data_IF_032802742475
#
_entry.id   IF_032802742475
#
_cell.length_a   1.000
_cell.length_b   1.000
_cell.length_c   1.000
_cell.angle_alpha   90.00
_cell.angle_beta   90.00
_cell.angle_gamma   90.00
#
_symmetry.space_group_name_H-M   'P 1'
#
loop_
_entity.id
_entity.type
_entity.pdbx_description
1 polymer ?
#
# COMPACT_ATOMS: atom_id res chain seq x y z
N UNK A 1 -7.23 16.85 -2.07
CA UNK A 1 -8.45 16.10 -2.19
C UNK A 1 -8.06 14.86 -2.13
N UNK A 2 -7.35 14.01 -0.85
CA UNK A 2 -6.25 13.11 -1.70
C UNK A 2 -6.67 11.58 -0.64
N UNK A 3 -6.65 12.62 0.60
CA UNK A 3 -7.22 12.07 1.99
C UNK A 3 -8.31 11.01 2.18
N UNK A 4 -9.23 11.38 1.77
CA UNK A 4 -10.72 10.14 1.40
C UNK A 4 -10.65 9.28 0.81
N UNK A 5 -9.52 9.10 -0.33
CA UNK A 5 -9.08 7.80 -1.27
C UNK A 5 -8.58 7.13 0.10
N UNK A 6 -7.47 7.30 1.01
CA UNK A 6 -7.26 6.75 2.02
C UNK A 6 -7.44 5.99 2.86
N UNK A 7 -8.42 6.25 3.44
CA UNK A 7 -9.78 5.80 4.01
C UNK A 7 -10.52 4.41 3.38
N UNK A 8 -10.72 4.85 1.94
CA UNK A 8 -11.26 3.60 1.28
C UNK A 8 -10.30 2.60 0.56
N UNK A 9 -9.20 2.84 0.50
CA UNK A 9 -8.51 1.94 0.09
C UNK A 9 -7.33 1.15 1.29
N UNK A 10 -7.39 1.59 2.20
CA UNK A 10 -7.57 0.79 3.81
C UNK A 10 -8.53 -0.41 3.87
N UNK A 11 -9.78 0.58 3.89
CA UNK A 11 -11.20 -0.55 3.96
C UNK A 11 -11.23 -2.08 2.36
N UNK A 12 -10.77 -1.10 1.49
CA UNK A 12 -10.38 -1.96 0.30
C UNK A 12 -9.64 -3.77 0.51
N UNK A 13 -8.71 -3.11 0.81
CA UNK A 13 -7.57 -3.90 1.32
C UNK A 13 -7.76 -5.47 2.09
N UNK A 14 -8.19 -4.24 3.83
CA UNK A 14 -7.95 -5.28 5.00
C UNK A 14 -9.32 -5.15 5.57
N UNK A 15 -10.16 -5.16 4.80
CA UNK A 15 -11.16 -5.07 5.51
C UNK A 15 -12.05 -4.43 6.75
N UNK A 16 -13.21 -4.00 7.33
CA UNK A 16 -13.35 -3.16 8.05
C UNK A 16 -13.05 -3.38 9.62
N UNK A 17 -12.39 -2.53 10.41
CA UNK A 17 -12.22 -2.33 11.30
C UNK A 17 -11.11 -2.48 12.32
N UNK A 18 -9.97 -3.14 11.53
CA UNK A 18 -8.66 -2.50 11.81
C UNK A 18 -8.52 -1.08 12.55
N UNK A 19 -9.06 -0.28 12.33
CA UNK A 19 -8.67 0.97 12.85
C UNK A 19 -9.84 1.16 14.66
N UNK A 20 -10.33 -0.02 15.11
CA UNK A 20 -11.03 -0.33 16.09
C UNK A 20 -12.25 1.29 15.14
N UNK A 21 -13.22 1.21 16.57
CA UNK A 21 -14.44 2.13 16.47
C UNK A 21 -14.12 3.85 16.56
N UNK A 22 -13.16 4.00 16.51
CA UNK A 22 -12.24 5.43 16.28
C UNK A 22 -12.05 5.49 15.41
N UNK A 23 -11.79 4.62 14.11
CA UNK A 23 -11.47 4.71 12.57
C UNK A 23 -12.62 4.44 12.29
N UNK A 24 -13.56 4.73 11.91
CA UNK A 24 -14.84 5.31 11.30
C UNK A 24 -14.41 6.70 10.19
N UNK A 25 -13.81 6.19 9.21
CA UNK A 25 -14.29 6.85 8.24
C UNK A 25 -15.46 7.89 7.74
N UNK A 26 -15.82 8.78 7.95
CA UNK A 26 -16.64 8.88 7.84
C UNK A 26 -16.20 10.22 6.54
N UNK A 27 -15.94 9.47 5.58
CA UNK A 27 -16.78 9.36 4.18
C UNK A 27 -18.37 10.19 4.30
N UNK A 28 -18.96 11.43 4.85
CA UNK A 28 -19.87 11.90 4.75
C UNK A 28 -19.87 12.80 3.24
N UNK A 29 -21.04 11.54 2.49
CA UNK A 29 -21.16 12.33 0.97
C UNK A 29 -22.21 13.50 0.91
N UNK A 30 -21.88 14.74 0.35
CA UNK A 30 -22.42 15.77 -0.11
C UNK A 30 -22.37 16.92 0.62
N UNK A 31 -22.38 18.10 -0.11
CA UNK A 31 -22.45 19.60 -0.08
C UNK A 31 -22.36 20.15 1.80
N UNK A 32 -20.91 20.55 2.15
CA UNK A 32 -20.58 20.97 2.93
C UNK A 32 -19.20 20.85 3.54
N UNK A 33 -19.03 22.39 4.06
CA UNK A 33 -17.39 22.05 3.92
C UNK A 33 -17.12 21.20 5.45
N UNK A 34 -16.64 19.78 5.35
CA UNK A 34 -16.34 19.31 6.35
C UNK A 34 -14.79 18.82 6.07
N UNK A 35 -13.97 19.71 7.23
CA UNK A 35 -12.60 19.55 7.34
C UNK A 35 -12.47 17.80 7.65
N UNK A 36 -11.57 17.18 6.75
CA UNK A 36 -11.16 15.88 7.03
C UNK A 36 -10.13 15.86 7.71
N UNK A 37 -10.30 16.33 9.24
CA UNK A 37 -9.27 16.21 10.28
C UNK A 37 -8.48 14.49 9.98
N UNK A 38 -7.79 13.75 9.37
CA UNK A 38 -7.65 12.45 9.64
C UNK A 38 -5.97 12.82 10.72
N UNK A 39 -6.51 12.36 12.02
CA UNK A 39 -5.21 12.60 12.93
C UNK A 39 -4.22 11.95 12.61
N UNK A 40 -2.98 12.54 12.82
CA UNK A 40 -1.87 12.46 12.46
C UNK A 40 -1.30 11.11 12.69
N UNK A 41 -1.68 10.64 14.30
CA UNK A 41 -1.67 8.93 14.63
C UNK A 41 -2.24 8.11 13.22
N UNK A 42 -3.05 8.49 13.50
CA UNK A 42 -4.16 7.18 11.90
C UNK A 42 -3.07 7.37 10.88
N UNK A 43 -3.04 8.70 10.10
CA UNK A 43 -2.15 8.34 9.24
C UNK A 43 -0.72 7.64 9.35
N UNK A 44 -0.14 8.40 10.65
CA UNK A 44 1.17 7.38 10.79
C UNK A 44 0.58 5.28 10.85
N UNK A 45 -0.10 5.27 11.55
CA UNK A 45 -0.90 4.16 11.71
C UNK A 45 -1.22 3.75 10.19
N UNK A 46 -1.79 4.32 8.97
CA UNK A 46 -1.78 3.58 8.08
C UNK A 46 -0.64 3.78 6.82
N UNK A 47 0.49 4.32 7.24
CA UNK A 47 1.42 4.77 6.39
C UNK A 47 1.93 3.33 6.79
N UNK A 48 2.41 2.75 8.06
CA UNK A 48 3.23 1.72 8.97
C UNK A 48 2.35 0.09 8.57
N UNK A 49 1.24 0.34 8.21
CA UNK A 49 0.54 -0.75 7.86
C UNK A 49 0.88 -1.33 6.04
N UNK A 50 1.01 -0.32 5.40
CA UNK A 50 1.15 -0.16 4.31
C UNK A 50 2.93 -0.35 3.98
N UNK A 51 3.48 0.05 4.87
CA UNK A 51 5.14 -0.40 4.75
C UNK A 51 5.39 -1.91 5.14
N UNK A 52 4.24 -2.19 6.03
CA UNK A 52 4.49 -3.71 6.43
C UNK A 52 3.64 -4.65 5.28
N UNK A 53 3.13 -3.72 4.06
CA UNK A 53 2.80 -4.83 3.19
C UNK A 53 3.65 -4.85 1.94
N UNK A 54 4.16 -3.72 1.78
CA UNK A 54 5.88 -3.77 0.99
C UNK A 54 6.08 -4.55 0.84
N UNK A 55 6.73 -4.71 2.40
CA UNK A 55 7.88 -5.61 3.32
C UNK A 55 7.19 -6.84 2.36
N UNK A 56 6.03 -7.58 2.88
CA UNK A 56 5.38 -9.09 1.95
C UNK A 56 5.54 -8.79 0.21
N UNK A 57 5.40 -7.76 0.07
CA UNK A 57 5.25 -8.04 -1.63
C UNK A 57 7.15 -8.14 -2.37
N UNK A 58 7.93 -7.36 -1.63
CA UNK A 58 9.23 -7.59 -1.50
C UNK A 58 9.74 -8.91 -1.66
N UNK A 59 9.32 -9.54 -0.18
CA UNK A 59 9.57 -11.09 0.23
C UNK A 59 9.34 -11.87 -0.65
N UNK A 60 7.92 -11.58 -1.36
CA UNK A 60 6.72 -12.23 -2.43
C UNK A 60 7.63 -12.27 -3.76
N UNK A 61 8.30 -10.97 -4.47
CA UNK A 61 9.27 -10.77 -5.67
C UNK A 61 10.38 -11.84 -5.42
N UNK A 62 11.08 -12.03 -4.48
CA UNK A 62 12.35 -12.66 -3.63
C UNK A 62 12.03 -14.07 -3.96
N UNK A 63 11.16 -14.82 -3.39
CA UNK A 63 10.27 -15.97 -3.48
C UNK A 63 10.36 -16.39 -5.22
N UNK A 64 8.96 -15.79 -5.62
CA UNK A 64 9.28 -15.88 -6.96
C UNK A 64 10.13 -16.12 -7.92
N UNK A 65 11.20 -15.03 -7.87
CA UNK A 65 12.38 -14.77 -8.41
C UNK A 65 13.48 -16.37 -7.77
N UNK A 66 13.24 -16.62 -6.60
CA UNK A 66 14.20 -18.19 -6.84
C UNK A 66 13.35 -19.48 -7.57
N UNK A 67 11.99 -19.17 -7.53
CA UNK A 67 11.59 -20.38 -7.82
C UNK A 67 11.95 -20.16 -9.42
N UNK A 68 11.45 -19.03 -10.27
CA UNK A 68 12.24 -19.20 -11.68
C UNK A 68 13.11 -20.09 -12.04
N UNK A 69 14.10 -19.55 -10.58
CA UNK A 69 16.24 -19.56 -10.90
C UNK A 69 16.21 -21.16 -10.31
N UNK A 70 14.98 -21.72 -10.03
CA UNK A 70 15.16 -23.33 -9.47
C UNK A 70 14.42 -24.42 -10.71
N UNK A 71 13.41 -23.40 -10.69
CA UNK A 71 12.29 -24.27 -11.94
C UNK A 71 13.38 -25.43 -12.93
N UNK A 72 13.12 -26.47 -13.24
CA UNK A 72 13.47 -27.36 -14.09
C UNK A 72 13.07 -29.00 -14.46
N UNK A 73 12.91 -29.19 -15.55
CA UNK A 73 12.18 -30.25 -16.18
C UNK A 73 12.52 -31.18 -15.61
N UNK A 74 11.19 -32.06 -14.93
CA UNK A 74 11.64 -33.67 -13.72
C UNK A 74 12.48 -34.83 -14.91
N UNK A 75 11.85 -34.45 -16.32
CA UNK A 75 12.22 -35.35 -17.40
C UNK A 75 12.93 -34.97 -18.30
N UNK A 76 13.32 -35.96 -19.07
CA UNK A 76 13.56 -35.28 -20.46
C UNK A 76 12.72 -35.31 -21.60
N UNK A 77 11.86 -35.53 -21.25
CA UNK A 77 10.65 -35.96 -22.23
C UNK A 77 10.09 -34.74 -22.80
N UNK A 78 8.92 -34.73 -23.88
CA UNK A 78 8.28 -33.11 -24.14
C UNK A 78 7.31 -32.92 -23.41
N UNK A 79 7.18 -34.36 -22.36
CA UNK A 79 5.75 -33.47 -21.69
C UNK A 79 6.32 -32.80 -20.09
N UNK A 80 7.04 -33.12 -20.11
CA UNK A 80 8.06 -32.52 -18.99
C UNK A 80 8.53 -31.26 -19.18
N UNK A 81 9.15 -30.95 -20.43
CA UNK A 81 9.78 -29.92 -20.71
C UNK A 81 8.26 -28.57 -21.14
N UNK A 82 7.35 -29.44 -21.85
CA UNK A 82 5.86 -28.43 -21.95
C UNK A 82 5.35 -28.29 -20.23
N UNK A 83 5.55 -28.78 -19.50
CA UNK A 83 5.14 -28.45 -18.12
C UNK A 83 5.78 -27.22 -17.68
N UNK A 84 6.83 -27.45 -17.80
CA UNK A 84 7.67 -26.26 -17.49
C UNK A 84 7.53 -24.81 -18.28
N UNK A 85 7.61 -24.80 -19.48
CA UNK A 85 7.45 -24.25 -20.18
C UNK A 85 6.14 -23.56 -20.10
N UNK A 86 5.20 -23.70 -19.26
CA UNK A 86 3.64 -23.24 -19.08
C UNK A 86 3.84 -22.65 -17.45
N UNK A 87 4.66 -23.25 -16.46
CA UNK A 87 4.56 -22.95 -15.61
C UNK A 87 5.89 -21.54 -15.71
N UNK A 88 6.77 -21.47 -16.33
CA UNK A 88 7.43 -20.12 -16.68
C UNK A 88 6.87 -19.26 -17.09
N UNK A 89 5.88 -19.46 -17.94
CA UNK A 89 4.93 -18.24 -18.57
C UNK A 89 4.11 -17.81 -17.78
N UNK A 90 3.67 -18.54 -16.22
CA UNK A 90 3.08 -18.39 -15.59
C UNK A 90 3.51 -17.60 -14.18
N UNK A 91 4.54 -17.90 -14.08
CA UNK A 91 5.47 -17.00 -13.01
C UNK A 91 6.49 -15.80 -13.59
N UNK A 92 6.61 -15.96 -14.56
CA UNK A 92 6.72 -14.44 -15.37
C UNK A 92 5.52 -13.71 -15.55
N UNK A 93 4.12 -13.81 -15.64
CA UNK A 93 3.09 -13.28 -15.09
C UNK A 93 3.10 -13.06 -13.59
N UNK A 94 3.40 -14.02 -13.03
CA UNK A 94 2.97 -13.77 -11.30
C UNK A 94 4.10 -12.52 -11.12
N UNK A 95 5.22 -12.14 -11.52
CA UNK A 95 6.42 -11.39 -11.22
C UNK A 95 6.07 -10.21 -12.00
N UNK A 96 5.40 -10.13 -12.91
CA UNK A 96 5.06 -8.75 -13.63
C UNK A 96 3.74 -8.15 -12.97
N UNK A 97 3.10 -9.08 -12.46
CA UNK A 97 1.56 -8.80 -11.58
C UNK A 97 2.67 -7.65 -9.75
N UNK A 98 3.61 -8.56 -9.30
CA UNK A 98 4.33 -8.53 -7.99
C UNK A 98 5.05 -7.12 -8.39
N UNK A 99 5.86 -6.83 -9.59
CA UNK A 99 6.25 -5.91 -9.71
C UNK A 99 5.30 -4.08 -10.25
N UNK A 100 4.20 -4.64 -10.56
CA UNK A 100 3.39 -3.38 -10.62
C UNK A 100 2.37 -3.25 -9.43
N UNK A 101 2.65 -3.93 -8.49
CA UNK A 101 1.51 -3.75 -7.11
C UNK A 101 2.75 -3.11 -6.16
N UNK A 102 4.24 -3.80 -6.16
CA UNK A 102 5.48 -2.61 -6.00
C UNK A 102 5.72 -1.57 -6.22
N UNK A 103 5.58 -1.01 -7.20
CA UNK A 103 5.31 0.12 -7.99
C UNK A 103 3.97 1.49 -7.56
N UNK A 104 3.04 0.42 -7.14
CA UNK A 104 1.93 0.87 -6.92
C UNK A 104 1.83 1.37 -5.45
N UNK A 105 2.39 0.68 -4.18
CA UNK A 105 2.47 1.07 -3.28
C UNK A 105 3.52 2.01 -2.81
N UNK A 106 4.84 1.72 -3.81
CA UNK A 106 5.25 2.49 -3.26
C UNK A 106 5.38 4.50 -3.61
N UNK A 107 4.47 4.54 -4.60
CA UNK A 107 4.08 5.35 -5.33
C UNK A 107 3.07 6.09 -4.19
N UNK A 108 2.21 5.52 -3.57
CA UNK A 108 0.94 5.61 -3.05
C UNK A 108 2.17 5.93 -1.34
N UNK A 109 2.54 5.09 -0.61
CA UNK A 109 3.51 5.54 0.39
C UNK A 109 3.99 6.89 0.53
N UNK A 110 4.59 7.31 -0.93
CA UNK A 110 4.89 8.53 -1.03
C UNK A 110 4.02 9.71 -0.94
N UNK A 111 3.11 9.21 -1.52
CA UNK A 111 2.29 10.55 -1.10
C UNK A 111 1.57 10.47 0.24
N UNK A 112 1.29 9.56 1.23
CA UNK A 112 0.93 9.45 2.32
C UNK A 112 2.04 10.41 2.82
N UNK A 113 3.28 10.11 2.74
CA UNK A 113 4.19 10.61 3.67
C UNK A 113 4.52 12.43 3.10
N UNK A 114 3.61 12.79 2.12
CA UNK A 114 3.63 14.15 1.23
C UNK A 114 2.57 15.09 2.35
N UNK A 115 1.75 13.74 2.15
CA UNK A 115 0.46 14.44 2.88
C UNK A 115 1.04 14.70 4.46
N UNK A 116 1.27 13.40 5.38
CA UNK A 116 1.60 14.14 6.59
C UNK A 116 2.67 15.18 6.88
N UNK A 117 3.45 15.12 6.21
CA UNK A 117 4.30 16.05 5.97
C UNK A 117 3.80 17.56 6.16
N UNK A 118 2.61 17.79 5.46
CA UNK A 118 1.84 18.96 4.94
C UNK A 118 0.83 19.68 6.22
N UNK A 119 0.08 18.34 6.76
CA UNK A 119 -0.67 18.46 8.10
C UNK A 119 0.28 18.90 9.14
N UNK A 120 1.71 18.42 9.30
CA UNK A 120 2.47 18.61 10.72
C UNK A 120 3.10 20.60 10.30
N UNK A 121 3.33 20.38 9.26
CA UNK A 121 3.60 22.07 8.67
C UNK A 121 2.84 23.42 9.11
N UNK A 122 1.80 22.80 8.96
CA UNK A 122 0.24 23.54 8.90
C UNK A 122 -0.15 23.30 10.64
N UNK A 123 -0.16 22.75 11.67
CA UNK A 123 -0.26 22.77 12.50
C UNK A 123 1.12 23.65 13.03
N UNK A 124 2.12 23.19 12.92
CA UNK A 124 3.50 23.84 14.04
C UNK A 124 3.02 25.74 13.42
N UNK A 125 2.70 26.05 12.39
CA UNK A 125 2.04 27.37 11.71
C UNK A 125 1.39 27.65 11.97
N UNK A 126 -0.07 27.20 12.92
CA UNK A 126 -1.07 28.26 12.99
C UNK A 126 -0.59 27.78 14.91
N UNK A 127 0.31 27.04 15.63
CA UNK A 127 0.74 27.37 17.08
C UNK A 127 1.37 28.24 17.20
N UNK A 128 2.56 28.81 16.44
CA UNK A 128 3.24 30.17 16.37
C UNK A 128 2.48 31.75 16.56
N UNK A 129 0.80 31.86 16.00
CA UNK A 129 0.75 33.28 16.41
C UNK A 129 0.18 33.93 17.77
N UNK A 130 0.16 33.04 18.79
CA UNK A 130 -0.52 33.02 19.82
C UNK A 130 0.76 33.53 21.30
N UNK A 131 2.17 33.15 20.95
CA UNK A 131 3.11 33.88 21.61
C UNK A 131 4.01 34.91 21.69
N UNK A 132 3.09 35.79 21.34
CA UNK A 132 3.80 37.57 21.14
C UNK A 132 2.50 38.42 22.03
N UNK A 133 2.39 38.28 23.88
CA UNK A 133 2.08 39.03 24.03
C UNK A 133 3.09 40.61 24.37
#
# INVERSE_FOLDING_TARGET
>A
MIIGEAGQAVQAVWGGDILGERGRVYGGGGGGGGQFRMDPEELASVIGQWEAELDKIVDDKDKITYIIGVLTSPGKDAVSDGYVSTTMDSLIALQDQNDSMLKYVQNYLKKLKEAQTKTVATDHGMADPFRTV
#
